data_IF_253212536206
#
_entry.id   IF_253212536206
#
_cell.length_a   1.000
_cell.length_b   1.000
_cell.length_c   1.000
_cell.angle_alpha   90.00
_cell.angle_beta   90.00
_cell.angle_gamma   90.00
#
_symmetry.space_group_name_H-M   'P 1'
#
loop_
_entity.id
_entity.type
_entity.pdbx_description
1 polymer ?
#
# COMPACT_ATOMS: atom_id res chain seq x y z
N UNK A 1 0.48 -14.90 -9.31
CA UNK A 1 -0.20 -13.03 -8.57
C UNK A 1 0.78 -13.18 -7.49
N UNK A 2 1.72 -11.68 -7.96
CA UNK A 2 2.66 -11.43 -7.42
C UNK A 2 2.37 -9.78 -6.54
N UNK A 3 2.79 -10.11 -5.03
CA UNK A 3 2.30 -8.83 -4.17
C UNK A 3 4.20 -8.41 -3.72
N UNK A 4 4.26 -7.22 -3.71
CA UNK A 4 5.60 -6.82 -3.24
C UNK A 4 5.14 -5.82 -2.14
N UNK A 5 6.02 -5.80 -1.09
CA UNK A 5 5.86 -5.28 -0.04
C UNK A 5 7.15 -4.02 0.04
N UNK A 6 7.28 -2.86 0.26
CA UNK A 6 7.92 -2.04 0.44
C UNK A 6 7.98 -1.27 1.65
N UNK A 7 8.65 -1.01 2.73
CA UNK A 7 8.32 -0.43 3.56
C UNK A 7 9.73 0.57 3.69
N UNK A 8 9.22 1.56 3.19
CA UNK A 8 9.74 2.91 3.15
C UNK A 8 9.92 3.83 4.69
N UNK A 9 8.67 3.60 5.53
CA UNK A 9 8.72 4.34 6.90
C UNK A 9 9.33 4.10 7.80
N UNK A 10 9.67 4.50 8.72
CA UNK A 10 10.94 4.47 10.05
C UNK A 10 9.96 3.43 10.92
N UNK A 11 8.92 3.26 10.93
CA UNK A 11 8.16 2.50 11.33
C UNK A 11 8.27 0.97 11.43
N UNK A 12 8.67 0.20 11.87
CA UNK A 12 8.68 -1.27 12.18
C UNK A 12 6.98 -2.12 11.51
N UNK A 13 7.16 -3.02 10.32
CA UNK A 13 5.45 -3.36 9.89
C UNK A 13 6.39 -4.87 9.74
N UNK A 14 5.05 -5.17 10.33
CA UNK A 14 5.01 -7.04 9.81
C UNK A 14 4.53 -7.38 8.33
N UNK A 15 5.56 -7.12 7.47
CA UNK A 15 5.33 -7.69 6.21
C UNK A 15 5.01 -9.13 5.86
N UNK A 16 4.73 -9.97 6.72
CA UNK A 16 4.02 -11.05 6.50
C UNK A 16 2.91 -11.22 6.60
N UNK A 17 2.25 -10.79 7.83
CA UNK A 17 0.61 -10.24 8.05
C UNK A 17 0.16 -9.53 6.77
N UNK A 18 0.51 -8.51 6.47
CA UNK A 18 -0.05 -7.56 5.49
C UNK A 18 -0.09 -8.35 3.89
N UNK A 19 0.97 -8.94 3.58
CA UNK A 19 1.23 -10.06 2.32
C UNK A 19 0.11 -11.26 2.84
N UNK A 20 -0.15 -11.75 3.42
CA UNK A 20 -1.68 -12.65 3.74
C UNK A 20 -2.29 -11.89 3.79
N UNK A 21 -2.74 -10.91 4.40
CA UNK A 21 -4.06 -10.32 4.25
C UNK A 21 -4.19 -9.67 2.94
N UNK A 22 -3.24 -8.97 1.91
CA UNK A 22 -3.81 -8.45 1.17
C UNK A 22 -3.99 -9.80 -0.08
N UNK A 23 -3.39 -10.98 -0.30
CA UNK A 23 -3.32 -12.24 -0.38
C UNK A 23 -4.88 -12.79 -0.45
N UNK A 24 -5.58 -12.68 0.98
CA UNK A 24 -7.04 -13.05 1.37
C UNK A 24 -7.91 -12.09 0.43
N UNK A 25 -7.66 -10.38 0.75
CA UNK A 25 -8.46 -9.56 -0.34
C UNK A 25 -8.89 -10.19 -1.51
N UNK A 26 -7.48 -10.05 -2.16
CA UNK A 26 -7.35 -10.81 -3.67
C UNK A 26 -8.27 -11.67 -4.42
N UNK A 27 -8.20 -12.93 -2.98
CA UNK A 27 -8.45 -13.94 -3.51
C UNK A 27 -10.37 -13.99 -3.19
N UNK A 28 -10.59 -13.18 -2.17
CA UNK A 28 -12.35 -12.54 -1.70
C UNK A 28 -13.11 -12.29 -3.20
N UNK A 29 -11.71 -10.98 -3.75
CA UNK A 29 -12.51 -9.96 -4.55
C UNK A 29 -12.38 -10.85 -6.34
N UNK A 30 -11.89 -12.29 -6.17
CA UNK A 30 -11.61 -13.24 -7.36
C UNK A 30 -11.10 -12.33 -8.36
N UNK A 31 -9.41 -11.93 -8.14
CA UNK A 31 -8.71 -11.12 -8.64
C UNK A 31 -7.95 -12.24 -9.59
N UNK A 32 -7.71 -11.58 -11.21
CA UNK A 32 -7.25 -12.65 -11.77
C UNK A 32 -5.47 -12.93 -11.04
N UNK A 33 -5.16 -14.47 -11.23
CA UNK A 33 -4.25 -15.35 -10.96
C UNK A 33 -3.00 -14.19 -11.41
N UNK A 34 -3.22 -13.50 -12.24
CA UNK A 34 -1.57 -12.39 -13.27
C UNK A 34 -1.70 -11.78 -12.53
N UNK A 35 -2.47 -11.15 -11.91
CA UNK A 35 -2.55 -9.99 -11.22
C UNK A 35 -1.45 -9.11 -10.27
N UNK A 36 -0.78 -8.18 -10.65
CA UNK A 36 0.58 -7.52 -9.66
C UNK A 36 -0.09 -6.61 -8.92
N UNK A 37 0.35 -6.72 -7.58
CA UNK A 37 -0.25 -5.73 -6.31
C UNK A 37 1.39 -5.24 -5.89
N UNK A 38 1.63 -4.14 -6.03
CA UNK A 38 2.51 -2.96 -4.90
C UNK A 38 2.08 -2.50 -3.55
N UNK A 39 2.49 -3.00 -2.18
CA UNK A 39 1.80 -1.69 -1.25
C UNK A 39 3.34 -1.09 -0.96
N UNK A 40 3.88 0.16 -0.58
CA UNK A 40 4.42 1.25 0.01
C UNK A 40 3.91 1.59 0.93
N UNK A 41 4.91 1.26 2.28
CA UNK A 41 4.25 2.27 3.39
C UNK A 41 5.31 3.34 3.39
N UNK A 42 4.78 4.77 3.89
CA UNK A 42 5.45 5.72 3.84
C UNK A 42 4.85 6.09 4.63
N UNK A 43 6.07 7.48 5.15
CA UNK A 43 5.61 8.45 6.24
C UNK A 43 4.79 9.56 6.34
N UNK A 44 4.16 10.40 6.72
CA UNK A 44 3.27 11.36 6.63
C UNK A 44 3.85 12.13 5.20
N UNK A 45 5.19 12.77 5.69
CA UNK A 45 5.52 13.66 4.43
C UNK A 45 5.54 13.57 2.87
N UNK A 46 5.60 11.85 3.05
CA UNK A 46 5.85 11.35 1.85
C UNK A 46 4.50 11.09 1.31
N UNK A 47 3.70 11.07 1.89
CA UNK A 47 1.98 10.55 1.81
C UNK A 47 1.53 12.15 1.25
N UNK A 48 1.93 13.15 2.47
CA UNK A 48 1.09 14.15 1.63
C UNK A 48 2.04 15.30 0.28
N UNK A 49 3.25 14.64 0.19
CA UNK A 49 3.59 14.59 -1.45
C UNK A 49 2.70 13.89 -2.63
N UNK A 50 2.50 12.77 -2.25
CA UNK A 50 1.93 11.63 -2.93
C UNK A 50 0.09 12.24 -3.38
N UNK A 51 -0.09 12.62 -2.49
CA UNK A 51 -1.75 13.86 -2.41
C UNK A 51 -1.65 14.54 -3.04
N UNK A 52 -0.57 15.62 -3.17
CA UNK A 52 -0.69 16.59 -4.04
C UNK A 52 -0.35 16.01 -5.25
N UNK A 53 0.88 15.30 -5.66
CA UNK A 53 1.23 14.64 -7.11
C UNK A 53 -0.03 14.36 -7.88
N UNK A 54 -0.51 13.34 -6.94
CA UNK A 54 -1.86 12.62 -7.66
C UNK A 54 -3.24 13.11 -7.51
N UNK A 55 -3.62 13.35 -6.42
CA UNK A 55 -4.92 13.71 -6.12
C UNK A 55 -5.02 15.69 -6.18
N UNK A 56 -4.11 15.96 -6.42
CA UNK A 56 -4.75 17.50 -6.58
C UNK A 56 -4.95 17.88 -5.06
N UNK A 57 -4.68 17.08 -3.87
CA UNK A 57 -5.08 17.95 -2.24
C UNK A 57 -4.20 18.18 -1.74
N UNK A 58 -4.27 18.94 -1.05
CA UNK A 58 -3.02 19.36 0.34
C UNK A 58 -3.30 18.61 1.65
N UNK A 59 -2.24 17.79 2.10
CA UNK A 59 -2.53 17.17 3.21
C UNK A 59 -2.54 16.11 3.11
N UNK A 60 -2.56 14.81 4.16
CA UNK A 60 -2.53 13.44 4.60
C UNK A 60 -4.16 13.25 4.49
N UNK A 61 -4.25 11.96 3.91
CA UNK A 61 -6.22 11.62 3.51
C UNK A 61 -6.86 11.91 4.40
N UNK A 62 -6.35 11.64 5.99
CA UNK A 62 -6.99 11.74 7.12
C UNK A 62 -6.36 12.87 8.42
N UNK A 63 -6.48 13.63 8.66
CA UNK A 63 -6.45 14.24 10.08
C UNK A 63 -7.59 14.09 10.56
#
# INVERSE_FOLDING_TARGET
MSIEINNESAIEVDEPVIQRLATYALDTLHVHPDAELAIVMVDEGAMEQLHVQWMDEPGPPTS
#
